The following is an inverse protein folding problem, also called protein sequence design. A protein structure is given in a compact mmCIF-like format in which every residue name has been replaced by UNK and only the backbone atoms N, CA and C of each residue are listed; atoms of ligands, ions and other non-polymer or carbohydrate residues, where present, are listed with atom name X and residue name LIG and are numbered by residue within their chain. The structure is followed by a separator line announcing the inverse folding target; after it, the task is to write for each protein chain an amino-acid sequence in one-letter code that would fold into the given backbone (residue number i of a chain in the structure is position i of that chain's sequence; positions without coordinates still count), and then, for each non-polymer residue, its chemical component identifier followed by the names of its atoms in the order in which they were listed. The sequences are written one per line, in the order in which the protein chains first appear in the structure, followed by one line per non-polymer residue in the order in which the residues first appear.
data_IF_144564861088
#
_entry.id   IF_144564861088
#
_cell.length_a   1.000
_cell.length_b   1.000
_cell.length_c   1.000
_cell.angle_alpha   90.00
_cell.angle_beta   90.00
_cell.angle_gamma   90.00
#
_symmetry.space_group_name_H-M   'P 1'
#
loop_
_entity.id
_entity.type
_entity.pdbx_description
1 polymer ?
#
# COMPACT_ATOMS: atom_id res chain seq x y z
N UNK A 1 -11.27 4.19 -19.32
CA UNK A 1 -10.50 3.42 -18.81
C UNK A 1 -9.69 2.15 -19.46
N UNK A 2 -10.74 0.83 -19.89
CA UNK A 2 -10.61 -0.09 -20.35
C UNK A 2 -10.56 0.06 -21.39
N UNK A 3 -9.03 -1.30 -21.85
CA UNK A 3 -9.40 -1.11 -23.56
C UNK A 3 -10.02 -2.03 -23.95
N UNK A 4 -10.73 -2.64 -22.98
CA UNK A 4 -11.97 -3.83 -23.09
C UNK A 4 -13.12 -2.89 -23.61
N UNK A 5 -13.51 -1.67 -23.71
CA UNK A 5 -14.55 -0.98 -23.31
C UNK A 5 -15.23 -0.94 -24.78
N UNK A 6 -14.56 -0.59 -25.43
CA UNK A 6 -14.71 -0.65 -27.01
C UNK A 6 -15.28 -1.83 -27.64
N UNK A 7 -14.93 -3.13 -27.52
CA UNK A 7 -15.29 -4.76 -27.69
C UNK A 7 -16.50 -4.85 -26.76
N UNK A 8 -16.85 -4.72 -25.19
CA UNK A 8 -17.76 -4.12 -24.71
C UNK A 8 -18.87 -3.82 -25.49
N UNK A 9 -18.87 -2.71 -25.75
CA UNK A 9 -20.10 -1.91 -26.60
C UNK A 9 -20.54 -2.26 -27.75
N UNK A 10 -19.43 -3.07 -28.41
CA UNK A 10 -20.18 -3.90 -29.36
C UNK A 10 -20.79 -5.08 -29.30
N UNK A 11 -20.12 -5.67 -27.90
CA UNK A 11 -21.42 -7.04 -27.46
C UNK A 11 -22.06 -6.73 -27.19
N UNK A 12 -22.79 -5.88 -26.53
CA UNK A 12 -24.02 -4.93 -26.32
C UNK A 12 -24.44 -4.42 -27.36
N UNK A 13 -24.35 -3.91 -28.21
CA UNK A 13 -25.28 -3.82 -29.40
C UNK A 13 -25.77 -4.99 -29.97
N UNK A 14 -24.78 -6.13 -30.50
CA UNK A 14 -25.34 -7.23 -30.94
C UNK A 14 -26.37 -7.66 -30.12
N UNK A 15 -26.17 -7.90 -29.07
CA UNK A 15 -26.97 -8.89 -28.08
C UNK A 15 -28.38 -7.91 -28.20
N UNK A 16 -28.28 -6.89 -27.72
CA UNK A 16 -29.52 -5.84 -28.17
C UNK A 16 -30.36 -5.74 -29.47
N UNK A 17 -29.62 -6.45 -29.96
CA UNK A 17 -30.11 -6.44 -31.61
C UNK A 17 -30.52 -7.48 -31.87
N UNK A 18 -29.52 -9.01 -31.34
CA UNK A 18 -30.31 -10.21 -30.85
C UNK A 18 -32.09 -10.29 -30.42
N UNK A 19 -31.77 -9.50 -29.17
CA UNK A 19 -33.04 -9.35 -28.44
C UNK A 19 -33.97 -8.49 -28.66
N UNK A 20 -33.73 -8.04 -30.17
CA UNK A 20 -35.35 -7.28 -30.43
C UNK A 20 -35.27 -5.85 -29.91
N UNK A 21 -33.74 -5.21 -29.20
CA UNK A 21 -34.33 -4.14 -28.44
C UNK A 21 -34.01 -2.76 -28.90
N UNK A 22 -34.98 -1.66 -28.92
CA UNK A 22 -34.81 -0.79 -29.79
C UNK A 22 -33.79 0.48 -28.86
N UNK A 23 -33.14 0.32 -28.92
CA UNK A 23 -31.95 1.01 -27.50
C UNK A 23 -30.90 2.04 -28.64
N UNK A 24 -30.37 2.80 -27.85
CA UNK A 24 -29.27 3.58 -28.50
C UNK A 24 -28.23 3.06 -27.50
N UNK A 25 -27.07 3.02 -27.99
CA UNK A 25 -25.99 2.33 -27.70
C UNK A 25 -24.80 3.10 -27.81
N UNK A 26 -24.19 4.76 -27.07
CA UNK A 26 -22.87 5.22 -27.28
C UNK A 26 -21.84 5.05 -26.60
N UNK A 27 -20.43 5.24 -27.07
CA UNK A 27 -19.86 5.48 -26.01
C UNK A 27 -18.40 5.84 -26.31
N UNK A 28 -17.43 5.14 -26.03
CA UNK A 28 -15.76 5.16 -26.74
C UNK A 28 -15.93 5.36 -28.49
N UNK A 29 -16.20 4.32 -28.92
CA UNK A 29 -16.57 3.68 -30.51
C UNK A 29 -17.34 4.86 -31.29
N UNK A 30 -18.24 5.43 -31.01
CA UNK A 30 -18.65 6.61 -31.22
C UNK A 30 -18.45 7.92 -30.97
N UNK A 31 -17.25 7.99 -30.34
CA UNK A 31 -16.75 9.22 -29.78
C UNK A 31 -17.09 10.23 -28.67
N UNK A 32 -18.60 9.43 -27.81
CA UNK A 32 -19.13 10.20 -27.18
C UNK A 32 -17.95 10.33 -25.93
N UNK A 33 -17.17 9.68 -25.38
CA UNK A 33 -15.92 9.60 -24.55
C UNK A 33 -14.39 9.20 -25.49
N UNK A 34 -13.74 9.96 -24.66
CA UNK A 34 -12.31 9.59 -25.41
C UNK A 34 -11.99 7.72 -24.96
N UNK A 35 -11.30 7.46 -26.21
CA UNK A 35 -10.63 6.33 -26.10
C UNK A 35 -9.52 5.73 -24.83
N UNK A 36 -8.84 7.00 -24.76
CA UNK A 36 -7.92 6.92 -23.80
C UNK A 36 -8.16 7.87 -22.35
N UNK A 37 -7.44 7.81 -21.34
CA UNK A 37 -7.22 8.64 -20.26
C UNK A 37 -8.16 8.20 -19.19
N UNK A 38 -8.03 8.90 -17.87
CA UNK A 38 -8.96 8.70 -16.87
C UNK A 38 -10.01 9.47 -17.31
N UNK A 39 -11.74 8.86 -16.58
CA UNK A 39 -12.57 10.02 -16.65
C UNK A 39 -12.61 11.04 -15.36
N UNK A 40 -12.99 11.81 -15.32
CA UNK A 40 -13.21 12.58 -14.37
C UNK A 40 -14.94 13.06 -14.27
N UNK A 41 -15.48 13.61 -13.06
CA UNK A 41 -16.93 13.74 -13.34
C UNK A 41 -17.26 14.74 -14.37
N UNK A 42 -16.17 15.96 -14.74
CA UNK A 42 -16.87 16.80 -15.87
C UNK A 42 -17.14 16.54 -16.90
N UNK A 43 -15.87 14.77 -17.83
CA UNK A 43 -16.00 14.60 -18.40
C UNK A 43 -17.18 13.61 -18.90
N UNK A 44 -17.69 13.18 -17.63
CA UNK A 44 -18.55 12.07 -17.66
C UNK A 44 -20.14 13.08 -17.58
N UNK A 45 -20.44 13.47 -17.07
CA UNK A 45 -21.56 14.69 -17.01
C UNK A 45 -21.76 15.66 -18.33
N UNK A 46 -20.66 16.03 -19.00
CA UNK A 46 -20.62 16.38 -20.34
C UNK A 46 -20.76 15.39 -21.49
N UNK A 47 -20.70 14.03 -21.53
CA UNK A 47 -20.58 13.13 -22.40
C UNK A 47 -22.05 13.01 -21.90
N UNK A 48 -22.57 13.01 -21.06
CA UNK A 48 -24.33 12.15 -20.59
C UNK A 48 -25.52 13.63 -21.44
N UNK A 49 -24.59 14.51 -20.88
CA UNK A 49 -25.31 15.83 -21.27
C UNK A 49 -25.55 15.82 -23.00
N UNK A 50 -24.87 15.61 -23.27
CA UNK A 50 -24.70 15.43 -25.24
C UNK A 50 -25.62 14.41 -25.52
N UNK A 51 -25.48 13.05 -24.79
CA UNK A 51 -26.47 12.01 -25.24
C UNK A 51 -27.49 12.61 -25.01
N UNK A 52 -28.13 13.30 -24.02
CA UNK A 52 -29.36 13.39 -23.84
C UNK A 52 -29.85 14.82 -24.38
N UNK A 53 -29.15 15.57 -24.95
CA UNK A 53 -28.80 17.01 -25.66
C UNK A 53 -29.59 18.23 -24.74
N UNK A 54 -29.06 17.72 -23.36
CA UNK A 54 -29.25 18.86 -22.48
C UNK A 54 -28.02 19.70 -22.23
N UNK A 55 -28.53 21.41 -21.96
CA UNK A 55 -27.33 22.00 -22.19
C UNK A 55 -26.73 21.56 -20.57
N UNK A 56 -25.52 21.70 -20.49
CA UNK A 56 -24.49 21.40 -19.48
C UNK A 56 -23.28 22.16 -19.83
N UNK A 57 -23.40 23.05 -19.26
CA UNK A 57 -21.90 24.50 -18.67
C UNK A 57 -20.80 23.71 -17.86
N UNK A 58 -19.82 22.86 -17.80
CA UNK A 58 -18.85 22.69 -16.92
C UNK A 58 -18.22 23.41 -15.65
N UNK A 59 -18.16 23.46 -14.72
CA UNK A 59 -17.42 24.45 -13.83
C UNK A 59 -16.27 25.10 -14.19
N UNK A 60 -15.92 26.54 -14.08
CA UNK A 60 -14.83 26.71 -14.59
C UNK A 60 -13.82 26.67 -13.44
N UNK A 61 -13.17 25.93 -13.11
CA UNK A 61 -12.09 25.76 -12.22
C UNK A 61 -10.76 26.16 -12.65
N UNK A 62 -10.85 27.67 -11.86
CA UNK A 62 -9.36 28.44 -11.86
C UNK A 62 -8.06 27.17 -10.92
N UNK A 63 -7.10 26.86 -11.97
CA UNK A 63 -5.89 25.85 -11.19
C UNK A 63 -5.04 27.16 -10.96
N UNK A 64 -4.81 27.22 -9.85
CA UNK A 64 -3.60 28.19 -9.50
C UNK A 64 -2.44 27.34 -9.94
N UNK A 65 -1.60 28.10 -10.86
CA UNK A 65 -0.06 26.90 -11.11
C UNK A 65 1.02 26.97 -9.83
N UNK A 66 0.40 27.77 -8.65
CA UNK A 66 1.56 27.87 -7.68
C UNK A 66 1.39 26.80 -6.65
N UNK A 67 0.28 25.72 -6.52
CA UNK A 67 -0.44 25.04 -5.30
C UNK A 67 0.75 23.67 -5.19
N UNK A 68 1.40 23.75 -4.33
CA UNK A 68 2.24 22.62 -4.11
C UNK A 68 1.73 21.27 -4.67
N UNK A 69 2.65 20.63 -4.74
CA UNK A 69 2.38 19.02 -5.66
C UNK A 69 2.38 18.29 -3.88
N UNK A 70 1.59 17.52 -3.87
CA UNK A 70 1.69 16.77 -2.65
C UNK A 70 0.74 15.27 -2.98
N UNK A 71 1.81 14.56 -3.35
CA UNK A 71 2.42 13.08 -3.87
C UNK A 71 1.51 12.30 -2.63
N UNK A 72 0.43 11.30 -3.10
CA UNK A 72 0.09 10.40 -1.72
C UNK A 72 1.03 9.62 -1.17
N UNK A 73 0.42 9.71 0.00
CA UNK A 73 2.16 8.79 1.25
C UNK A 73 1.24 7.73 2.13
N UNK A 74 1.78 6.86 2.28
CA UNK A 74 1.32 5.98 3.50
C UNK A 74 0.78 6.78 4.67
N UNK A 75 -0.05 6.19 5.46
CA UNK A 75 -0.57 7.43 6.59
C UNK A 75 0.37 7.09 7.64
N UNK A 76 0.40 7.80 8.18
CA UNK A 76 0.72 8.08 9.67
C UNK A 76 0.45 7.04 10.76
N UNK A 77 1.38 6.41 11.33
CA UNK A 77 1.02 4.82 12.20
C UNK A 77 1.18 3.53 11.15
N UNK A 78 1.15 3.81 10.06
CA UNK A 78 1.04 3.09 8.94
C UNK A 78 1.76 1.52 8.96
N UNK A 79 1.43 0.28 9.00
CA UNK A 79 2.45 -0.94 9.50
C UNK A 79 3.50 -0.88 8.41
N UNK A 80 2.73 -1.12 7.31
CA UNK A 80 3.55 -0.86 6.01
C UNK A 80 5.24 -0.01 5.93
N UNK A 81 4.90 0.75 6.25
CA UNK A 81 5.85 2.31 6.54
C UNK A 81 7.30 1.21 8.07
N UNK A 82 6.47 1.22 8.82
CA UNK A 82 7.18 0.15 9.48
C UNK A 82 8.05 -1.05 9.15
N UNK A 83 7.17 -1.60 8.33
CA UNK A 83 8.08 -2.77 7.58
C UNK A 83 9.23 -2.52 6.60
N UNK A 84 8.60 -1.56 5.40
CA UNK A 84 9.44 -1.07 4.97
C UNK A 84 10.61 -0.57 5.51
N UNK A 85 10.69 0.12 6.57
CA UNK A 85 11.81 0.86 7.38
C UNK A 85 12.54 -0.25 7.76
N UNK A 86 11.91 -1.28 8.71
CA UNK A 86 13.18 -2.54 9.03
C UNK A 86 13.46 -3.32 8.15
N UNK A 87 13.09 -3.02 6.77
CA UNK A 87 13.87 -4.23 5.75
C UNK A 87 14.87 -3.11 5.45
N UNK A 88 14.53 -1.99 4.99
CA UNK A 88 15.67 -0.68 4.62
C UNK A 88 17.10 -0.95 5.77
N UNK A 89 16.98 -1.03 6.95
CA UNK A 89 17.46 -1.37 8.43
C UNK A 89 18.18 -2.73 8.32
N UNK A 90 17.18 -3.57 7.95
CA UNK A 90 17.95 -5.32 7.75
C UNK A 90 19.53 -5.12 6.93
N UNK A 91 19.00 -4.66 5.76
CA UNK A 91 19.57 -4.42 4.38
C UNK A 91 20.91 -3.39 4.71
N UNK A 92 20.96 -2.50 5.54
CA UNK A 92 22.45 -2.16 5.65
C UNK A 92 22.50 -0.97 4.48
N UNK A 93 23.75 -0.95 4.20
CA UNK A 93 24.23 -0.02 2.99
C UNK A 93 23.63 -1.29 1.88
N UNK A 94 23.78 -2.40 2.16
CA UNK A 94 22.98 -3.50 1.24
C UNK A 94 22.18 -3.07 0.16
N UNK A 95 22.07 -3.18 -1.13
CA UNK A 95 21.33 -3.38 -2.25
C UNK A 95 20.80 -4.45 -2.57
N UNK A 96 18.86 -4.11 -2.86
CA UNK A 96 18.25 -5.41 -2.88
C UNK A 96 17.29 -4.95 -4.16
N UNK A 97 17.15 -5.83 -5.15
CA UNK A 97 15.29 -5.50 -5.66
C UNK A 97 14.16 -5.91 -5.31
N UNK A 98 13.34 -4.75 -5.07
CA UNK A 98 12.12 -4.70 -4.64
C UNK A 98 10.47 -5.38 -5.93
N UNK A 99 11.04 -5.76 -5.92
CA UNK A 99 9.18 -6.65 -6.68
C UNK A 99 8.38 -6.12 -5.87
N UNK A 100 7.23 -5.32 -6.01
CA UNK A 100 5.83 -4.86 -5.58
C UNK A 100 4.64 -5.25 -6.32
N UNK A 101 3.94 -4.68 -5.67
CA UNK A 101 2.54 -4.43 -6.53
C UNK A 101 1.17 -3.92 -6.39
N UNK A 102 0.06 -4.23 -6.73
CA UNK A 102 -1.42 -2.90 -5.77
C UNK A 102 -2.10 -2.98 -4.78
N UNK A 103 -1.59 -2.18 -3.97
CA UNK A 103 -2.20 -1.46 -2.68
C UNK A 103 -1.60 -0.29 -2.11
N UNK A 104 -1.87 -0.30 -0.83
CA UNK A 104 -1.40 0.50 0.13
C UNK A 104 0.29 0.70 -0.02
N UNK A 105 0.55 -0.47 0.31
CA UNK A 105 2.03 -0.55 0.02
C UNK A 105 2.70 0.14 -1.17
N UNK A 106 2.29 -0.08 -2.10
CA UNK A 106 2.34 0.61 -3.95
C UNK A 106 3.40 2.11 -3.59
N UNK A 107 2.59 2.47 -1.96
CA UNK A 107 3.53 3.90 -1.92
C UNK A 107 4.67 3.65 -1.02
N UNK A 108 5.38 2.21 -1.04
CA UNK A 108 6.50 2.60 -0.16
C UNK A 108 7.54 2.55 -1.50
N UNK A 109 7.25 2.70 -2.90
CA UNK A 109 8.11 3.53 -4.03
C UNK A 109 8.48 4.60 -3.73
N UNK A 110 7.78 5.58 -3.34
CA UNK A 110 8.36 6.93 -3.18
C UNK A 110 9.40 7.12 -1.91
N UNK A 111 10.39 8.29 -1.84
CA UNK A 111 10.98 8.31 -0.63
C UNK A 111 10.11 9.07 0.57
N UNK A 112 10.85 8.29 1.36
CA UNK A 112 12.13 7.98 1.57
C UNK A 112 12.34 6.71 1.48
N UNK A 113 11.29 6.06 1.55
CA UNK A 113 11.28 4.44 2.03
C UNK A 113 11.68 3.65 0.57
N UNK A 114 11.79 3.97 -1.17
CA UNK A 114 12.16 3.83 -2.09
C UNK A 114 12.52 2.19 -2.15
N UNK A 115 11.39 1.43 -1.68
CA UNK A 115 11.33 0.15 -1.77
C UNK A 115 10.50 -0.58 -2.51
N UNK A 116 10.22 -0.08 -4.13
CA UNK A 116 9.46 -0.82 -5.50
C UNK A 116 10.05 -0.56 -6.18
N UNK A 117 11.19 -1.08 -7.03
CA UNK A 117 11.51 -0.95 -8.14
C UNK A 117 11.14 -1.61 -9.48
N UNK A 118 9.79 -2.33 -9.28
CA UNK A 118 9.10 -3.22 -10.27
C UNK A 118 7.52 -3.36 -9.82
N UNK A 119 6.68 -2.91 -10.89
CA UNK A 119 5.43 -2.47 -10.31
C UNK A 119 4.79 -3.16 -11.59
N UNK A 120 3.85 -4.30 -11.94
CA UNK A 120 2.79 -4.34 -12.72
C UNK A 120 2.00 -4.74 -13.03
N UNK A 121 1.08 -5.53 -11.65
CA UNK A 121 -0.38 -6.01 -11.30
C UNK A 121 -0.78 -6.61 -10.26
N UNK A 122 -1.31 -6.74 -9.43
CA UNK A 122 -1.41 -7.47 -8.51
C UNK A 122 -1.38 -9.25 -8.44
N UNK A 123 -0.06 -9.23 -7.49
CA UNK A 123 0.40 -10.83 -7.34
C UNK A 123 1.30 -10.35 -7.85
N UNK A 124 1.94 -9.33 -9.30
CA UNK A 124 3.26 -9.71 -10.26
C UNK A 124 4.50 -9.70 -9.26
N UNK A 125 4.31 -9.29 -8.01
CA UNK A 125 5.57 -8.98 -7.07
C UNK A 125 5.99 -10.54 -6.40
N UNK A 126 5.17 -11.32 -6.58
CA UNK A 126 5.67 -12.72 -6.35
C UNK A 126 6.52 -13.56 -7.29
N UNK A 127 5.40 -13.57 -8.75
CA UNK A 127 5.94 -14.33 -9.95
C UNK A 127 7.49 -13.47 -10.39
N UNK A 128 7.38 -12.43 -10.36
CA UNK A 128 8.67 -11.05 -10.89
C UNK A 128 9.54 -11.52 -9.89
N UNK A 129 9.76 -11.91 -8.49
CA UNK A 129 10.40 -12.14 -8.15
C UNK A 129 11.26 -13.01 -7.90
N UNK A 130 10.30 -14.22 -8.50
CA UNK A 130 11.21 -15.66 -9.17
C UNK A 130 11.98 -15.49 -10.34
N UNK A 131 11.36 -15.03 -11.35
CA UNK A 131 12.09 -14.19 -12.75
C UNK A 131 13.43 -13.50 -11.94
N UNK A 132 13.54 -12.78 -11.06
CA UNK A 132 14.52 -11.67 -10.64
C UNK A 132 15.98 -12.56 -10.07
N UNK A 133 15.38 -13.26 -9.23
CA UNK A 133 16.25 -14.62 -8.54
C UNK A 133 16.54 -15.15 -8.93
N UNK A 134 16.54 -15.85 -10.53
CA UNK A 134 17.50 -16.40 -11.56
C UNK A 134 18.48 -15.63 -12.17
N UNK A 135 18.51 -14.31 -12.48
CA UNK A 135 19.00 -13.48 -13.73
C UNK A 135 20.17 -12.58 -12.65
N UNK A 136 19.93 -12.55 -11.38
CA UNK A 136 20.84 -11.26 -10.81
C UNK A 136 21.69 -12.18 -9.27
N UNK A 137 22.57 -11.81 -8.76
CA UNK A 137 23.04 -11.87 -8.13
C UNK A 137 22.60 -11.18 -6.73
N UNK A 138 21.79 -9.82 -6.66
CA UNK A 138 21.56 -9.13 -5.46
C UNK A 138 20.69 -10.00 -4.52
N UNK A 139 19.82 -9.69 -3.39
CA UNK A 139 19.23 -10.13 -2.78
C UNK A 139 17.45 -9.67 -3.65
N UNK A 140 16.77 -10.46 -3.69
CA UNK A 140 15.44 -10.06 -3.92
C UNK A 140 14.53 -10.17 -2.85
N UNK A 141 13.66 -8.85 -2.46
CA UNK A 141 12.79 -8.87 -1.45
C UNK A 141 11.25 -8.04 -1.90
N UNK A 142 10.68 -9.19 -2.18
CA UNK A 142 9.17 -9.03 -2.58
C UNK A 142 8.12 -8.81 -1.66
N UNK A 143 7.06 -7.30 -1.75
CA UNK A 143 6.32 -6.98 -1.21
C UNK A 143 4.57 -7.41 -1.83
N UNK A 144 4.12 -7.50 -0.58
CA UNK A 144 2.69 -8.61 -0.96
C UNK A 144 1.79 -7.90 -0.01
N UNK A 145 0.57 -7.43 -0.48
CA UNK A 145 -0.42 -7.25 0.47
C UNK A 145 -1.13 -8.30 1.09
N UNK A 146 -1.98 -8.44 2.02
CA UNK A 146 -2.53 -9.76 2.42
C UNK A 146 -3.83 -10.29 1.56
N UNK A 147 -4.54 -9.30 0.98
CA UNK A 147 -5.82 -9.11 0.34
C UNK A 147 -5.12 -10.16 -0.84
N UNK A 148 -4.10 -9.25 -1.62
CA UNK A 148 -3.55 -9.14 -3.11
C UNK A 148 -2.82 -10.80 -2.92
N UNK A 149 -2.13 -11.18 -1.68
CA UNK A 149 -1.84 -12.30 -1.54
C UNK A 149 -3.02 -12.98 -1.63
N UNK A 150 -4.15 -13.20 -1.47
CA UNK A 150 -4.87 -14.25 -1.11
C UNK A 150 -5.45 -14.25 -3.08
N UNK A 151 -5.80 -13.14 -3.24
CA UNK A 151 -5.83 -12.69 -4.76
C UNK A 151 -5.58 -13.81 -5.99
N UNK A 152 -4.04 -13.50 -5.85
CA UNK A 152 -3.20 -13.96 -7.13
C UNK A 152 -1.52 -14.21 -6.65
N UNK A 153 -1.33 -13.64 -5.17
CA UNK A 153 -0.20 -14.50 -4.78
C UNK A 153 0.33 -15.78 -5.16
N UNK A 154 -0.68 -16.43 -4.00
CA UNK A 154 -0.74 -17.91 -3.67
C UNK A 154 -0.28 -18.86 -5.41
N UNK A 155 -0.69 -18.44 -5.89
CA UNK A 155 -0.15 -19.36 -7.26
C UNK A 155 1.42 -19.09 -7.44
N UNK A 156 1.87 -17.83 -7.49
CA UNK A 156 3.06 -17.35 -7.64
C UNK A 156 3.93 -17.88 -6.82
N UNK A 157 3.59 -18.06 -5.70
CA UNK A 157 4.38 -18.43 -4.61
C UNK A 157 4.58 -20.14 -4.63
N UNK A 158 3.25 -20.88 -5.22
CA UNK A 158 3.53 -22.34 -5.49
C UNK A 158 4.53 -22.57 -6.58
N UNK A 159 4.51 -21.44 -7.32
CA UNK A 159 5.21 -21.54 -8.41
C UNK A 159 6.93 -21.59 -8.21
N UNK A 160 7.10 -20.42 -7.26
CA UNK A 160 8.22 -20.19 -7.21
C UNK A 160 9.19 -21.11 -5.92
N UNK A 161 7.98 -21.62 -5.20
CA UNK A 161 8.70 -22.99 -4.72
C UNK A 161 8.62 -24.14 -5.57
N UNK A 162 8.31 -24.26 -6.65
CA UNK A 162 8.65 -25.98 -7.67
C UNK A 162 9.90 -25.52 -8.14
N UNK A 163 9.85 -24.16 -8.34
CA UNK A 163 11.12 -24.41 -9.35
C UNK A 163 12.58 -23.93 -8.82
N UNK A 164 12.52 -24.05 -7.15
CA UNK A 164 13.72 -23.20 -6.12
C UNK A 164 14.00 -22.02 -6.58
N UNK A 165 12.94 -21.24 -6.82
CA UNK A 165 13.25 -19.67 -6.88
C UNK A 165 13.99 -19.04 -5.61
N UNK A 166 14.88 -18.31 -5.58
CA UNK A 166 15.61 -17.33 -4.12
C UNK A 166 15.33 -16.23 -3.99
N UNK A 167 14.08 -16.38 -3.32
CA UNK A 167 13.98 -14.54 -2.44
C UNK A 167 13.30 -14.91 -1.07
N UNK A 168 13.24 -13.88 -0.96
CA UNK A 168 12.39 -13.07 0.48
C UNK A 168 11.48 -12.21 0.23
N UNK A 169 9.94 -13.22 0.32
CA UNK A 169 8.72 -12.25 0.18
C UNK A 169 8.47 -12.03 1.48
N UNK A 170 7.36 -10.58 1.73
CA UNK A 170 7.25 -10.00 2.75
C UNK A 170 5.76 -9.86 2.49
N UNK A 171 4.81 -10.59 3.15
CA UNK A 171 3.40 -10.28 3.38
C UNK A 171 2.98 -9.73 4.29
N UNK A 172 2.46 -8.24 4.02
CA UNK A 172 2.21 -7.31 4.85
C UNK A 172 1.12 -7.48 5.17
N UNK A 173 -0.20 -7.83 6.37
CA UNK A 173 -0.82 -8.39 6.86
C UNK A 173 -1.18 -7.37 7.70
N UNK A 174 -2.27 -6.48 7.44
CA UNK A 174 -3.30 -5.32 8.04
C UNK A 174 -4.63 -5.71 8.23
N UNK A 175 -5.44 -6.71 7.98
CA UNK A 175 -6.36 -7.13 8.17
C UNK A 175 -7.41 -6.85 7.15
N UNK A 176 -6.81 -6.42 6.06
CA UNK A 176 -7.81 -5.18 5.19
C UNK A 176 -7.48 -4.73 3.94
N UNK A 177 -8.68 -5.09 2.94
CA UNK A 177 -8.21 -4.67 1.90
C UNK A 177 -8.38 -3.35 1.51
N UNK A 178 -7.48 -2.25 2.54
CA UNK A 178 -7.69 -1.13 2.64
C UNK A 178 -7.51 0.33 1.80
N UNK A 179 -6.66 0.29 0.34
CA UNK A 179 -6.81 1.56 -0.64
C UNK A 179 -8.14 1.60 -1.19
N UNK A 180 -8.99 0.58 -1.10
CA UNK A 180 -10.11 0.61 -1.53
C UNK A 180 -11.77 0.77 -1.58
N UNK A 181 -11.29 0.88 0.29
CA UNK A 181 -11.88 1.25 1.20
C UNK A 181 -12.32 -0.30 2.21
N UNK A 182 -11.49 -0.57 2.36
CA UNK A 182 -11.04 -1.62 3.41
C UNK A 182 -12.05 -2.65 3.56
N UNK A 183 -12.34 -3.43 2.30
CA UNK A 183 -13.55 -4.58 2.16
C UNK A 183 -12.31 -5.53 2.96
N UNK A 184 -13.46 -6.73 3.40
CA UNK A 184 -13.32 -7.82 3.94
C UNK A 184 -12.27 -8.44 2.82
N UNK A 185 -11.16 -9.54 3.48
CA UNK A 185 -10.68 -10.72 2.43
C UNK A 185 -10.55 -11.92 3.05
N UNK A 186 -10.61 -12.87 2.17
CA UNK A 186 -10.42 -14.61 2.83
C UNK A 186 -9.67 -14.71 4.32
N UNK A 187 -8.74 -13.55 4.58
CA UNK A 187 -7.66 -13.97 5.79
C UNK A 187 -8.49 -13.21 7.41
N UNK A 188 -9.71 -12.28 7.25
CA UNK A 188 -10.53 -12.13 8.07
C UNK A 188 -11.73 -12.98 8.38
N UNK A 189 -12.01 -12.55 9.57
CA UNK A 189 -13.81 -13.17 9.76
C UNK A 189 -15.00 -12.62 9.79
N UNK A 190 -14.63 -11.79 8.85
CA UNK A 190 -16.10 -10.83 8.10
C UNK A 190 -16.08 -10.76 6.66
N UNK A 191 -17.32 -11.43 6.02
CA UNK A 191 -17.65 -11.15 4.62
C UNK A 191 -18.35 -9.50 4.12
N UNK A 192 -18.24 -9.57 2.59
CA UNK A 192 -18.74 -8.05 2.29
C UNK A 192 -20.09 -7.80 2.63
N UNK A 193 -21.11 -9.52 2.82
CA UNK A 193 -22.41 -9.19 3.32
C UNK A 193 -22.94 -9.45 5.45
N UNK A 194 -21.18 -8.95 5.80
CA UNK A 194 -21.89 -9.02 7.59
C UNK A 194 -21.74 -10.63 7.96
N UNK A 195 -21.67 -11.78 6.76
CA UNK A 195 -21.68 -12.80 7.72
C UNK A 195 -20.14 -12.85 8.49
N UNK A 196 -19.83 -14.39 9.23
CA UNK A 196 -18.95 -14.82 9.92
C UNK A 196 -18.50 -16.16 9.42
N UNK A 197 -17.62 -16.16 8.48
CA UNK A 197 -16.92 -17.53 7.72
C UNK A 197 -15.87 -17.90 8.49
N UNK A 198 -15.30 -18.92 8.70
CA UNK A 198 -14.05 -19.20 9.03
C UNK A 198 -12.92 -18.33 7.89
N UNK A 199 -11.71 -17.96 8.80
CA UNK A 199 -10.70 -17.41 8.25
C UNK A 199 -9.73 -18.29 7.57
N UNK A 200 -9.22 -17.77 6.71
CA UNK A 200 -8.00 -18.19 6.18
C UNK A 200 -6.54 -18.54 6.65
N UNK A 201 -5.69 -18.67 7.62
CA UNK A 201 -4.87 -18.50 7.79
C UNK A 201 -3.50 -18.05 7.08
N UNK A 202 -2.57 -16.88 6.84
CA UNK A 202 -1.49 -17.23 6.13
C UNK A 202 -0.59 -17.85 5.99
N UNK A 203 -0.14 -18.12 7.27
CA UNK A 203 0.93 -18.65 7.38
C UNK A 203 0.73 -20.29 7.04
N UNK A 204 -0.49 -20.58 7.66
CA UNK A 204 -0.79 -22.32 7.28
C UNK A 204 -0.80 -21.92 5.68
N UNK A 205 -1.39 -21.12 5.20
CA UNK A 205 -1.58 -21.23 3.82
C UNK A 205 -0.14 -21.12 3.43
N UNK A 206 1.05 -20.28 3.44
CA UNK A 206 1.98 -20.59 3.12
C UNK A 206 2.84 -21.76 3.36
N UNK A 207 2.76 -22.40 4.44
CA UNK A 207 3.04 -23.63 4.60
C UNK A 207 3.11 -24.49 3.78
N UNK A 208 1.63 -24.68 3.73
CA UNK A 208 0.41 -25.30 2.34
C UNK A 208 1.40 -25.44 1.00
N UNK A 209 1.69 -24.10 0.46
CA UNK A 209 2.68 -23.96 -1.26
C UNK A 209 4.14 -24.43 -0.61
N UNK A 210 4.68 -25.20 0.29
CA UNK A 210 6.00 -26.06 0.43
C UNK A 210 7.13 -25.19 1.18
N UNK A 211 6.74 -24.09 1.44
CA UNK A 211 7.74 -22.70 2.18
C UNK A 211 8.19 -22.91 3.49
N UNK A 212 9.07 -23.49 3.96
CA UNK A 212 9.46 -24.18 5.13
C UNK A 212 10.15 -23.11 6.42
N UNK A 213 10.82 -22.10 5.58
CA UNK A 213 11.19 -20.60 6.38
C UNK A 213 10.58 -19.69 6.65
N UNK A 214 9.52 -19.51 7.52
CA UNK A 214 7.99 -18.68 7.64
C UNK A 214 8.88 -17.74 9.66
N UNK A 215 8.37 -16.56 9.03
CA UNK A 215 8.65 -15.43 10.56
C UNK A 215 6.92 -15.08 10.39
N UNK A 216 6.78 -14.56 11.58
CA UNK A 216 6.23 -13.43 12.03
C UNK A 216 6.17 -12.52 12.78
N UNK A 217 6.58 -11.59 12.18
CA UNK A 217 7.02 -9.93 13.16
C UNK A 217 5.32 -9.54 13.22
N UNK A 218 5.72 -8.56 14.51
CA UNK A 218 4.74 -7.19 14.24
C UNK A 218 6.08 -6.07 14.04
N UNK A 219 5.37 -5.54 12.97
CA UNK A 219 6.31 -4.23 12.55
C UNK A 219 6.12 -3.06 13.34
N UNK A 220 5.33 -2.66 13.76
CA UNK A 220 5.39 -1.56 15.12
C UNK A 220 6.19 -1.62 16.31
N UNK A 221 6.98 -3.44 16.21
CA UNK A 221 8.70 -3.81 17.32
C UNK A 221 9.45 -3.77 16.36
N UNK A 222 10.54 -2.03 16.22
CA UNK A 222 11.04 -2.09 14.95
C UNK A 222 12.19 -3.03 15.14
N UNK A 223 12.89 -3.13 16.61
CA UNK A 223 14.52 -3.48 16.41
C UNK A 223 14.03 -5.46 16.48
N UNK A 224 13.22 -6.01 17.45
CA UNK A 224 12.74 -7.38 16.67
C UNK A 224 12.31 -7.79 15.17
N UNK A 225 11.85 -6.76 14.17
CA UNK A 225 11.57 -6.88 13.15
C UNK A 225 12.49 -7.17 12.47
N UNK A 226 13.62 -5.82 12.69
CA UNK A 226 15.04 -6.14 11.70
C UNK A 226 15.47 -7.32 12.24
N UNK A 227 16.06 -7.40 13.32
CA UNK A 227 16.64 -8.93 13.44
C UNK A 227 16.25 -10.30 12.98
N UNK A 228 14.67 -9.94 13.37
CA UNK A 228 14.54 -11.61 12.13
C UNK A 228 14.23 -11.32 11.30
N UNK A 229 14.27 -9.99 10.34
CA UNK A 229 14.59 -10.15 8.54
C UNK A 229 15.78 -10.54 8.36
N UNK A 230 16.71 -10.19 9.56
CA UNK A 230 18.21 -10.37 8.99
C UNK A 230 18.48 -11.92 9.11
N UNK A 231 18.01 -12.32 10.19
CA UNK A 231 18.53 -13.98 10.43
C UNK A 231 17.63 -14.59 8.93
N UNK A 232 16.21 -14.32 8.58
CA UNK A 232 15.75 -15.12 7.77
C UNK A 232 16.63 -14.64 6.02
N UNK A 233 17.58 -13.06 6.66
CA UNK A 233 18.06 -13.14 4.67
C UNK A 233 19.28 -14.03 4.91
N UNK A 234 20.02 -14.40 6.03
CA UNK A 234 20.94 -14.86 6.31
C UNK A 234 21.05 -16.62 5.35
N UNK A 235 19.75 -17.21 5.30
CA UNK A 235 19.27 -17.72 4.33
C UNK A 235 19.14 -17.66 2.60
N UNK A 236 20.38 -18.35 2.21
CA UNK A 236 20.38 -18.30 1.08
C UNK A 236 20.42 -19.11 0.21
N UNK A 237 18.87 -20.01 0.45
CA UNK A 237 18.49 -20.98 -0.58
C UNK A 237 16.74 -20.98 -0.31
N UNK A 238 16.04 -21.04 -1.70
CA UNK A 238 14.75 -21.14 -1.52
C UNK A 238 13.73 -19.82 -1.08
N UNK A 239 12.72 -19.84 -1.27
CA UNK A 239 11.69 -18.68 -0.59
C UNK A 239 11.71 -18.79 1.08
N UNK A 240 11.95 -17.53 1.21
CA UNK A 240 11.72 -17.00 2.77
C UNK A 240 10.86 -16.55 2.85
N UNK A 241 9.19 -16.49 3.92
CA UNK A 241 8.54 -15.50 3.73
C UNK A 241 8.68 -15.10 5.76
N UNK A 242 8.20 -13.39 5.41
CA UNK A 242 8.51 -13.08 6.57
C UNK A 242 6.83 -12.13 6.81
N UNK A 243 5.98 -12.73 7.45
CA UNK A 243 4.29 -11.83 7.55
C UNK A 243 4.54 -11.20 8.64
N UNK A 244 4.62 -9.69 8.04
CA UNK A 244 4.37 -8.49 8.98
C UNK A 244 3.31 -8.07 9.03
N UNK A 245 2.64 -8.77 10.54
CA UNK A 245 1.17 -8.55 10.75
C UNK A 245 1.01 -7.50 11.53
N UNK A 246 -0.01 -6.54 11.35
CA UNK A 246 -0.41 -5.03 12.00
C UNK A 246 -1.82 -5.10 11.70
N UNK A 247 -2.76 -4.56 12.34
CA UNK A 247 -3.89 -4.39 11.89
C UNK A 247 -3.91 -2.92 11.10
N UNK A 248 -4.31 -2.21 10.02
CA UNK A 248 -4.96 -0.64 9.56
C UNK A 248 -5.39 -0.14 10.98
N UNK A 249 -4.64 1.20 10.90
CA UNK A 249 -5.18 2.13 12.16
C UNK A 249 -5.79 2.36 11.85
N UNK A 250 -6.08 2.99 10.29
CA UNK A 250 -7.66 3.46 9.84
C UNK A 250 -8.89 2.70 10.12
N UNK A 251 -8.83 1.39 9.73
CA UNK A 251 -9.77 0.53 9.61
C UNK A 251 -9.93 0.31 11.32
N UNK A 252 -8.93 -0.44 11.86
CA UNK A 252 -9.08 -0.49 13.51
C UNK A 252 -9.50 0.63 14.52
N UNK A 253 -9.09 2.04 14.31
CA UNK A 253 -9.87 3.27 14.68
C UNK A 253 -11.58 3.23 14.34
N UNK A 254 -12.16 2.89 12.55
CA UNK A 254 -13.43 2.50 12.65
C UNK A 254 -14.38 2.03 12.82
N UNK A 255 -13.87 0.38 13.07
CA UNK A 255 -14.42 -0.58 13.76
C UNK A 255 -14.81 -0.39 15.30
N UNK A 256 -13.53 0.10 16.09
CA UNK A 256 -13.63 0.04 17.67
C UNK A 256 -14.03 1.53 18.03
N UNK A 257 -14.06 2.55 17.10
CA UNK A 257 -14.12 3.58 17.69
C UNK A 257 -13.40 4.04 19.08
N UNK A 258 -12.24 3.29 19.24
CA UNK A 258 -11.06 3.81 20.35
C UNK A 258 -10.59 5.05 19.83
N UNK A 259 -10.57 6.27 20.47
CA UNK A 259 -9.73 7.73 20.29
C UNK A 259 -8.21 7.46 20.61
N UNK A 260 -7.45 8.08 19.70
CA UNK A 260 -5.98 8.14 20.22
C UNK A 260 -5.56 8.45 21.22
N UNK A 261 -4.87 8.14 22.62
CA UNK A 261 -5.10 8.58 24.45
C UNK A 261 -3.30 9.43 24.41
N UNK A 262 -2.42 8.80 23.18
CA UNK A 262 -0.70 9.05 23.58
C UNK A 262 -0.73 9.51 21.91
N UNK A 263 -0.10 11.14 21.71
CA UNK A 263 0.61 11.02 20.91
C UNK A 263 2.17 10.96 21.01
N UNK A 264 3.24 11.49 20.10
CA UNK A 264 4.41 12.22 20.38
C UNK A 264 4.98 13.30 19.89
N UNK A 265 6.08 13.33 20.85
CA UNK A 265 6.56 14.68 20.63
C UNK A 265 7.93 15.02 20.29
N UNK A 266 8.47 15.94 19.63
CA UNK A 266 10.35 15.98 19.66
C UNK A 266 10.19 16.96 20.90
N UNK A 267 11.81 16.66 21.30
CA UNK A 267 11.96 17.44 22.39
C UNK A 267 13.30 18.10 22.47
N UNK A 268 13.84 19.20 22.88
CA UNK A 268 15.21 19.46 22.94
C UNK A 268 15.87 18.56 22.89
N UNK A 269 15.90 17.56 22.89
CA UNK A 269 17.27 16.57 22.82
C UNK A 269 17.49 16.47 21.69
N UNK A 270 16.67 17.25 21.06
CA UNK A 270 17.00 16.62 19.35
C UNK A 270 18.28 17.46 18.06
N UNK A 271 18.67 16.35 17.66
CA UNK A 271 19.90 17.48 17.19
C UNK A 271 20.23 17.17 15.44
N UNK A 272 18.76 17.21 15.02
CA UNK A 272 18.45 17.77 13.70
C UNK A 272 19.22 16.38 13.05
N UNK A 273 19.35 15.13 13.42
CA UNK A 273 19.80 14.46 12.78
C UNK A 273 19.34 13.82 11.18
N UNK A 274 17.67 14.15 11.58
CA UNK A 274 16.74 14.31 10.46
C UNK A 274 16.16 12.99 10.29
N UNK A 275 16.65 11.88 10.52
CA UNK A 275 16.50 9.90 10.61
C UNK A 275 15.11 9.75 10.59
N UNK A 276 13.77 10.94 11.17
CA UNK A 276 12.70 10.66 11.39
C UNK A 276 12.00 10.82 10.00
N UNK A 277 12.23 11.63 9.20
CA UNK A 277 12.28 12.42 7.90
C UNK A 277 12.70 11.49 6.96
N UNK A 278 13.95 11.63 6.94
CA UNK A 278 14.82 10.94 5.56
C UNK A 278 15.30 9.53 5.87
N UNK A 279 14.39 8.57 6.60
CA UNK A 279 14.95 7.09 6.70
C UNK A 279 13.30 6.65 7.25
N UNK A 280 12.06 7.46 8.25
CA UNK A 280 11.11 6.91 8.11
C UNK A 280 9.69 7.54 7.46
N UNK A 281 10.05 9.12 7.16
CA UNK A 281 9.32 9.57 6.45
C UNK A 281 7.51 9.47 6.69
N UNK A 282 7.31 9.66 8.10
CA UNK A 282 6.38 9.87 8.58
C UNK A 282 5.54 10.69 8.10
N UNK A 283 3.93 11.42 7.95
CA UNK A 283 3.41 12.45 7.22
C UNK A 283 3.56 13.27 8.60
N UNK A 284 3.12 13.06 9.83
CA UNK A 284 2.83 13.16 10.65
C UNK A 284 4.37 14.21 11.50
N UNK A 285 5.32 13.99 10.03
CA UNK A 285 6.77 15.06 11.25
C UNK A 285 6.78 16.29 10.09
N UNK A 286 7.01 17.48 10.77
CA UNK A 286 6.65 18.57 9.90
C UNK A 286 8.36 19.37 10.65
N UNK A 287 8.96 19.84 8.89
CA UNK A 287 10.26 20.23 9.17
C UNK A 287 9.64 21.75 9.24
N UNK A 288 10.19 22.43 10.51
CA UNK A 288 9.60 24.08 10.91
C UNK A 288 10.87 25.04 10.93
N UNK A 289 10.89 26.40 10.58
CA UNK A 289 11.39 27.04 10.70
C UNK A 289 10.95 28.17 12.12
N UNK A 290 11.57 28.60 12.95
CA UNK A 290 11.38 29.78 13.87
C UNK A 290 11.64 31.13 13.38
N UNK A 291 11.03 32.37 14.18
CA UNK A 291 10.97 33.34 13.53
C UNK A 291 12.68 34.08 13.53
N UNK A 292 14.01 33.31 14.17
CA UNK A 292 15.10 33.54 14.22
C UNK A 292 15.60 32.43 13.17
N UNK A 293 14.93 31.94 12.51
CA UNK A 293 15.51 31.02 11.58
C UNK A 293 16.02 29.61 11.35
N UNK A 294 15.90 29.43 13.21
CA UNK A 294 16.46 28.08 13.97
C UNK A 294 15.59 26.92 13.14
N UNK A 295 16.45 25.92 12.28
CA UNK A 295 15.14 25.09 12.27
C UNK A 295 15.05 24.24 12.97
N UNK A 296 13.88 23.21 12.89
CA UNK A 296 13.48 22.47 14.24
C UNK A 296 12.40 21.34 13.60
N UNK A 297 12.34 20.35 14.27
CA UNK A 297 11.36 19.10 13.82
C UNK A 297 10.10 18.93 14.75
N UNK A 298 9.20 18.87 14.21
CA UNK A 298 7.67 18.96 14.82
C UNK A 298 6.98 17.48 14.53
N UNK A 299 5.98 16.91 15.29
CA UNK A 299 5.27 15.81 15.35
C UNK A 299 3.51 16.94 15.43
N UNK A 300 2.56 16.58 14.24
CA UNK A 300 1.70 16.61 14.35
C UNK A 300 0.54 15.98 15.04
N UNK A 301 0.36 16.74 16.40
CA UNK A 301 -0.62 15.83 17.46
C UNK A 301 -2.35 15.23 16.34
N UNK A 302 -2.25 15.92 15.55
CA UNK A 302 -3.45 15.65 14.86
C UNK A 302 -3.45 14.09 13.84
N UNK A 303 -2.17 14.47 13.11
CA UNK A 303 -1.70 13.17 12.59
C UNK A 303 -1.48 11.95 12.93
N UNK A 304 -0.67 12.21 14.28
CA UNK A 304 -0.18 11.48 14.90
C UNK A 304 -0.70 10.12 15.36
N UNK A 305 -0.62 9.08 14.98
CA UNK A 305 -1.62 7.84 15.41
C UNK A 305 -1.04 7.47 16.56
N UNK A 306 -0.22 7.74 16.84
CA UNK A 306 0.70 7.10 18.42
C UNK A 306 1.04 5.50 18.51
N UNK A 307 1.38 5.32 17.12
CA UNK A 307 1.85 3.84 17.19
C UNK A 307 3.61 3.76 17.83
N UNK A 308 4.49 4.44 18.38
CA UNK A 308 5.35 4.35 18.77
C UNK A 308 6.40 3.82 18.04
N UNK A 309 6.51 3.66 16.66
CA UNK A 309 7.72 3.26 15.77
C UNK A 309 8.83 4.47 15.79
N UNK A 310 8.57 5.93 15.99
CA UNK A 310 9.54 6.59 15.62
C UNK A 310 10.22 7.06 17.36
N UNK A 311 9.58 6.54 18.69
CA UNK A 311 10.42 6.66 19.81
C UNK A 311 11.29 5.57 19.58
N UNK A 312 11.00 4.32 18.92
CA UNK A 312 12.21 3.02 19.02
C UNK A 312 13.33 3.66 17.95
N UNK A 313 13.53 4.25 17.12
CA UNK A 313 14.39 5.63 16.36
C UNK A 313 14.96 6.24 16.76
N UNK A 314 14.54 7.21 17.41
CA UNK A 314 15.03 8.30 17.67
C UNK A 314 14.55 8.90 19.71
N UNK A 315 15.64 9.17 20.01
CA UNK A 315 15.65 9.31 21.56
C UNK A 315 14.80 10.29 22.11
N UNK A 316 14.95 11.62 21.20
CA UNK A 316 14.40 13.08 21.40
C UNK A 316 12.65 12.71 21.42
N UNK A 317 11.93 11.76 21.26
CA UNK A 317 10.20 11.39 20.75
C UNK A 317 10.15 10.84 21.71
N UNK A 318 9.24 11.55 22.78
CA UNK A 318 9.09 11.18 23.98
C UNK A 318 7.35 11.01 24.00
N UNK A 319 6.88 10.58 24.77
CA UNK A 319 5.04 10.20 24.39
C UNK A 319 4.58 11.27 25.09
N UNK A 320 3.30 12.02 25.02
CA UNK A 320 2.38 13.36 24.76
C UNK A 320 0.97 12.26 25.56
N UNK A 321 0.41 12.98 26.58
CA UNK A 321 -1.06 12.53 26.47
C UNK A 321 -1.27 13.26 25.64
N UNK A 322 -2.52 12.86 24.88
CA UNK A 322 -3.41 13.91 24.08
C UNK A 322 -4.07 14.45 24.56
N UNK A 323 -4.63 15.70 24.23
CA UNK A 323 -5.33 16.56 25.12
C UNK A 323 -6.71 16.05 24.70
N UNK A 324 -7.71 16.07 25.62
CA UNK A 324 -9.58 15.76 25.10
C UNK A 324 -9.48 17.05 24.82
N UNK A 325 -10.02 16.93 23.31
CA UNK A 325 -10.87 18.19 22.72
C UNK A 325 -12.57 18.15 23.30
#
# INVERSE_FOLDING_TARGET
VEELEPFLEDMIKVAAQEQGLAVTIKGKGEELLPPYFEFDPVLVKSAVAQFFQVDYKPPKVQITSDLPQRPPNLCAGCPHRASYYAVRQALGEGSAVFPSDIGCYTLGLLPPLAAADYLLCMGSSVSSAGGFSKVQDQPVVAFVGDSTFFHSGVTGLINAVHNDHNFTLVILDNGTTAMTGQQPHPGVELTAEGRHPPKVDIKTLVRGCGVDRIVVVNPLQVDKTIAAIKEVMEDKTGVKVVISKSPCPLFERRITGKKQKVVFRVTNECDMCRRCLDELGCPAFTYCEDENECAFIAIDEHLCSGCSVCKQICHAIKPKKKKSA
#
